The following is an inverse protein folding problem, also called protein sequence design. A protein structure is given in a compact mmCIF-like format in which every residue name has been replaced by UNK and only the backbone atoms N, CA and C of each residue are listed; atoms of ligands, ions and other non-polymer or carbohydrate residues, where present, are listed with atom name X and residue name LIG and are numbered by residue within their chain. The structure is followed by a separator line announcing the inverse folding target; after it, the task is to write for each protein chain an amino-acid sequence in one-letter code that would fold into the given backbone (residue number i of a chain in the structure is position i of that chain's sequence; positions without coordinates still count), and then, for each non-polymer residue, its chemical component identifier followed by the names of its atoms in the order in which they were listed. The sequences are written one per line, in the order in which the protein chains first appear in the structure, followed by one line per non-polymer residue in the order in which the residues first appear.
data_IF_354680859516
#
_entry.id   IF_354680859516
#
_cell.length_a   1.000
_cell.length_b   1.000
_cell.length_c   1.000
_cell.angle_alpha   90.00
_cell.angle_beta   90.00
_cell.angle_gamma   90.00
#
_symmetry.space_group_name_H-M   'P 1'
#
loop_
_entity.id
_entity.type
_entity.pdbx_description
1 polymer ?
#
# COMPACT_ATOMS: atom_id res chain seq x y z
N UNK A 1 -0.61 -33.28 4.65
CA UNK A 1 -2.20 -32.72 4.87
C UNK A 1 -1.83 -31.45 5.66
N UNK A 2 -1.24 -30.11 4.83
CA UNK A 2 -1.50 -29.20 5.45
C UNK A 2 -2.69 -28.63 6.78
N UNK A 3 -2.69 -27.96 7.63
CA UNK A 3 -3.58 -28.05 8.47
C UNK A 3 -3.53 -26.80 8.59
N UNK A 4 -5.30 -26.65 8.47
CA UNK A 4 -6.53 -25.29 8.40
C UNK A 4 -6.17 -23.97 9.37
N UNK A 5 -4.98 -23.89 9.76
CA UNK A 5 -4.42 -23.01 10.93
C UNK A 5 -3.16 -21.40 10.21
N UNK A 6 -3.05 -22.08 9.44
CA UNK A 6 -2.38 -20.87 8.59
C UNK A 6 -2.85 -20.01 8.08
N UNK A 7 -4.25 -19.74 8.36
CA UNK A 7 -5.34 -18.44 7.39
C UNK A 7 -5.70 -17.85 8.52
N UNK A 8 -5.06 -17.45 10.03
CA UNK A 8 -5.33 -17.04 10.82
C UNK A 8 -4.98 -15.66 11.42
N UNK A 9 -3.65 -15.37 10.64
CA UNK A 9 -2.61 -14.40 11.20
C UNK A 9 -2.91 -13.02 10.69
N UNK A 10 -4.64 -12.76 9.94
CA UNK A 10 -5.36 -11.69 9.62
C UNK A 10 -5.75 -10.50 10.54
N UNK A 11 -5.05 -10.33 11.92
CA UNK A 11 -5.45 -9.95 12.91
C UNK A 11 -4.65 -8.99 13.13
N UNK A 12 -5.29 -7.50 13.01
CA UNK A 12 -5.02 -6.19 13.28
C UNK A 12 -4.61 -6.07 14.66
N UNK A 13 -3.86 -5.46 15.53
CA UNK A 13 -3.68 -4.53 16.64
C UNK A 13 -1.85 -3.81 16.26
N UNK A 14 -1.73 -2.75 17.12
CA UNK A 14 -2.34 -1.30 17.90
C UNK A 14 -2.30 -0.03 16.78
N UNK A 15 -3.45 0.80 16.80
CA UNK A 15 -3.22 2.35 17.35
C UNK A 15 -3.16 2.57 18.87
N UNK A 16 -2.13 3.33 18.92
CA UNK A 16 -2.46 3.88 20.66
C UNK A 16 -2.60 4.95 19.88
N UNK A 17 -3.45 5.85 21.24
CA UNK A 17 -3.73 7.34 21.44
C UNK A 17 -5.19 7.37 20.68
N UNK A 18 -6.38 7.87 20.65
CA UNK A 18 -8.00 8.56 20.54
C UNK A 18 -8.58 8.13 20.54
N UNK A 19 -9.27 7.35 21.73
CA UNK A 19 -10.94 7.43 21.77
C UNK A 19 -11.67 8.40 21.16
N UNK A 20 -12.53 8.16 21.22
CA UNK A 20 -14.36 7.33 21.01
C UNK A 20 -15.32 7.96 19.94
N UNK A 21 -15.86 6.83 19.42
CA UNK A 21 -17.68 7.09 19.26
C UNK A 21 -18.19 6.08 18.59
N UNK A 22 -19.34 5.46 18.98
CA UNK A 22 -19.77 4.73 18.81
C UNK A 22 -20.43 4.08 17.67
N UNK A 23 -21.06 2.67 17.37
CA UNK A 23 -22.03 2.07 16.72
C UNK A 23 -22.10 2.34 15.06
N UNK A 24 -21.09 2.22 14.48
CA UNK A 24 -21.53 1.22 13.23
C UNK A 24 -20.03 0.77 12.89
N UNK A 25 -19.74 -0.66 12.73
CA UNK A 25 -18.79 -1.54 12.39
C UNK A 25 -18.59 -0.87 11.06
N UNK A 26 -18.57 -0.46 10.60
CA UNK A 26 -18.06 0.52 9.16
C UNK A 26 -16.82 0.62 9.45
N UNK A 27 -15.79 -0.45 9.20
CA UNK A 27 -14.04 -0.58 9.26
C UNK A 27 -14.20 0.06 7.80
N UNK A 28 -13.25 1.11 7.83
CA UNK A 28 -12.88 1.58 6.30
C UNK A 28 -12.05 0.67 5.32
N UNK A 29 -12.67 0.87 4.15
CA UNK A 29 -11.99 -0.60 3.12
C UNK A 29 -11.68 0.17 2.27
N UNK A 30 -10.86 -0.51 1.45
CA UNK A 30 -10.11 0.23 0.19
C UNK A 30 -10.90 -0.74 -0.52
N UNK A 31 -11.31 -0.01 -1.64
CA UNK A 31 -11.83 -1.00 -2.84
C UNK A 31 -10.86 -0.54 -3.96
N UNK A 32 -10.73 -1.44 -4.72
CA UNK A 32 -9.75 -1.48 -6.16
C UNK A 32 -9.96 -0.16 -6.85
N UNK A 33 -10.66 0.85 -6.99
CA UNK A 33 -10.42 1.80 -7.46
C UNK A 33 -9.77 3.25 -6.51
N UNK A 34 -10.16 3.09 -5.04
CA UNK A 34 -9.89 3.78 -4.91
C UNK A 34 -8.28 3.46 -4.31
N UNK A 35 -7.46 1.76 -4.46
CA UNK A 35 -6.34 1.88 -4.39
C UNK A 35 -5.72 1.76 -5.77
N UNK A 36 -5.96 2.01 -6.82
CA UNK A 36 -5.42 2.59 -8.16
C UNK A 36 -5.39 3.80 -8.02
N UNK A 37 -5.92 4.79 -7.54
CA UNK A 37 -6.04 5.80 -7.10
C UNK A 37 -4.78 5.99 -6.18
N UNK A 38 -4.33 5.30 -4.95
CA UNK A 38 -3.63 5.68 -4.46
C UNK A 38 -2.19 4.92 -4.77
N UNK A 39 -1.85 4.25 -5.71
CA UNK A 39 -0.67 3.72 -6.64
C UNK A 39 -0.34 4.62 -7.48
N UNK A 40 -1.50 5.62 -8.08
CA UNK A 40 -1.25 6.41 -9.32
C UNK A 40 -0.65 8.21 -8.69
N UNK A 41 -1.19 8.25 -7.31
CA UNK A 41 -0.70 9.68 -6.51
C UNK A 41 0.86 9.05 -5.71
N UNK A 42 0.64 7.80 -5.69
CA UNK A 42 2.47 7.43 -4.95
C UNK A 42 3.37 7.75 -6.39
N UNK A 43 2.69 7.16 -7.44
CA UNK A 43 3.93 6.93 -8.79
C UNK A 43 3.92 8.99 -8.94
N UNK A 44 2.99 9.38 -8.76
CA UNK A 44 2.89 10.78 -8.99
C UNK A 44 3.85 11.53 -8.50
N UNK A 45 3.85 11.75 -6.99
CA UNK A 45 5.07 11.91 -5.59
C UNK A 45 6.00 11.43 -5.43
N UNK A 46 6.48 10.40 -5.64
CA UNK A 46 7.24 9.57 -5.40
C UNK A 46 8.64 10.38 -6.07
N UNK A 47 8.27 10.44 -7.29
CA UNK A 47 9.19 11.59 -8.41
C UNK A 47 9.80 12.75 -7.53
N UNK A 48 9.54 13.24 -6.92
CA UNK A 48 9.41 14.50 -6.37
C UNK A 48 9.94 14.23 -5.07
N UNK A 49 10.33 13.35 -4.57
CA UNK A 49 10.98 12.97 -3.23
C UNK A 49 11.88 13.49 -3.12
N UNK A 50 12.46 14.11 -2.23
CA UNK A 50 13.86 14.65 -1.92
C UNK A 50 14.07 16.36 -2.77
N UNK A 51 12.79 16.44 -3.10
CA UNK A 51 12.98 18.00 -3.50
C UNK A 51 12.53 19.07 -2.35
N UNK A 52 12.29 20.21 -2.46
CA UNK A 52 12.36 21.27 -1.31
C UNK A 52 10.70 21.36 -1.00
N UNK A 53 9.90 20.89 -2.15
CA UNK A 53 8.70 20.48 -1.43
C UNK A 53 8.12 19.35 -1.25
N UNK A 54 8.80 18.12 -1.36
CA UNK A 54 8.46 17.04 -0.71
C UNK A 54 9.85 15.99 -0.34
N UNK A 55 10.24 16.77 0.85
CA UNK A 55 11.59 16.59 1.47
C UNK A 55 11.23 15.29 2.09
N UNK A 56 10.43 14.65 2.81
CA UNK A 56 10.56 13.22 3.51
C UNK A 56 9.11 12.95 2.73
N UNK A 57 8.93 11.16 3.01
CA UNK A 57 8.14 10.03 2.68
C UNK A 57 7.14 10.68 3.58
N UNK A 58 6.96 10.85 4.87
CA UNK A 58 5.95 11.58 5.77
C UNK A 58 5.20 12.66 4.88
N UNK A 59 6.04 13.39 4.62
CA UNK A 59 5.53 14.80 3.88
C UNK A 59 4.56 14.68 2.29
N UNK A 60 5.15 13.11 1.92
CA UNK A 60 4.46 12.32 0.95
C UNK A 60 3.08 12.23 1.33
N UNK A 61 3.15 10.97 1.85
CA UNK A 61 2.04 10.69 2.78
C UNK A 61 0.52 11.10 3.13
N UNK A 62 1.37 12.44 3.67
CA UNK A 62 0.10 13.17 4.03
C UNK A 62 -0.28 14.18 2.92
N UNK A 63 0.45 14.64 1.68
CA UNK A 63 -0.32 14.70 0.33
C UNK A 63 -1.06 14.14 -0.31
N UNK A 64 -1.06 12.82 -0.19
CA UNK A 64 -1.78 12.10 -0.60
C UNK A 64 -2.68 12.03 -0.28
N UNK A 65 -2.76 11.43 1.03
CA UNK A 65 -3.91 11.47 2.05
C UNK A 65 -4.89 12.82 1.85
N UNK A 66 -4.64 14.08 1.99
CA UNK A 66 -5.08 15.05 1.56
C UNK A 66 -5.79 15.32 -0.22
N UNK A 67 -5.06 14.43 -1.12
CA UNK A 67 -5.13 14.75 -2.36
C UNK A 67 -6.40 13.13 -2.29
N UNK A 68 -6.35 11.95 -2.10
CA UNK A 68 -7.54 11.42 -1.70
C UNK A 68 -8.45 11.55 -1.04
N UNK A 69 -8.46 12.43 0.21
CA UNK A 69 -9.49 12.47 0.80
C UNK A 69 -10.51 13.91 0.12
N UNK A 70 -9.73 15.15 -0.57
CA UNK A 70 -10.90 15.98 -1.43
C UNK A 70 -11.17 15.17 -2.64
N UNK A 71 -10.34 14.08 -3.35
CA UNK A 71 -11.15 13.58 -4.43
C UNK A 71 -12.60 12.75 -4.47
N UNK A 72 -12.34 12.08 -3.30
CA UNK A 72 -13.37 10.99 -2.88
C UNK A 72 -14.03 11.26 -2.05
N UNK A 73 -14.33 12.85 -1.53
CA UNK A 73 -15.17 13.73 0.42
C UNK A 73 -14.84 12.43 0.79
N UNK A 74 -13.83 11.86 1.40
CA UNK A 74 -14.00 11.03 2.66
C UNK A 74 -12.60 11.01 3.82
N UNK A 75 -12.65 10.90 4.80
CA UNK A 75 -10.86 11.69 5.97
C UNK A 75 -10.71 10.23 5.65
N UNK A 76 -9.65 10.39 5.11
CA UNK A 76 -8.35 9.40 4.90
C UNK A 76 -7.10 10.08 5.37
N UNK A 77 -6.59 9.73 6.76
CA UNK A 77 -5.33 9.76 7.07
C UNK A 77 -3.97 9.31 6.49
N UNK A 78 -3.05 10.05 6.89
CA UNK A 78 -1.56 9.47 6.04
C UNK A 78 -1.03 7.85 6.33
N UNK A 79 -1.46 7.49 7.46
CA UNK A 79 -0.80 6.45 7.90
C UNK A 79 -2.11 5.21 7.15
N UNK A 80 -3.08 5.71 7.01
CA UNK A 80 -4.13 4.86 6.07
C UNK A 80 -3.68 4.33 4.67
N UNK A 81 -3.18 5.24 4.05
CA UNK A 81 -2.66 5.04 3.01
C UNK A 81 -0.94 4.83 2.55
N UNK A 82 -0.12 4.62 4.23
CA UNK A 82 1.11 4.11 3.86
C UNK A 82 0.84 2.85 4.55
N UNK A 83 0.11 2.70 5.40
CA UNK A 83 -0.10 1.52 5.77
C UNK A 83 -0.87 0.01 4.21
N UNK A 84 -1.80 0.64 3.64
CA UNK A 84 -2.21 0.28 2.18
C UNK A 84 -1.34 0.00 1.54
N UNK A 85 -0.16 0.92 1.18
CA UNK A 85 0.57 1.09 0.41
C UNK A 85 1.10 -0.78 0.26
N UNK A 86 2.41 -0.68 1.99
CA UNK A 86 3.18 -1.78 2.82
C UNK A 86 2.12 -3.20 2.39
N UNK A 87 0.73 -2.97 2.51
CA UNK A 87 0.32 -4.11 2.24
C UNK A 87 0.14 -4.82 0.59
N UNK A 88 -0.02 -3.52 -0.05
CA UNK A 88 0.18 -3.77 -1.64
C UNK A 88 1.50 -4.48 -2.33
N UNK A 89 2.87 -3.86 -1.36
CA UNK A 89 4.37 -4.12 -1.57
C UNK A 89 4.66 -5.31 -1.43
N UNK A 90 4.21 -6.08 -0.06
CA UNK A 90 4.33 -7.14 0.31
C UNK A 90 3.85 -8.56 -0.34
N UNK A 91 1.97 -8.18 -0.75
CA UNK A 91 1.92 -8.99 -1.09
C UNK A 91 1.81 -9.06 -3.03
N UNK A 92 2.37 -7.95 -3.62
CA UNK A 92 3.35 -8.05 -4.98
C UNK A 92 4.83 -8.40 -4.72
N UNK A 93 5.45 -8.48 -3.97
CA UNK A 93 6.77 -9.44 -3.65
C UNK A 93 6.50 -10.53 -3.57
N UNK A 94 5.45 -11.10 -2.93
CA UNK A 94 4.49 -12.45 -2.50
C UNK A 94 4.61 -13.04 -3.89
N UNK A 95 3.51 -11.93 -4.59
CA UNK A 95 3.18 -12.63 -6.00
C UNK A 95 4.42 -12.83 -7.04
N UNK A 96 5.41 -12.52 -7.29
CA UNK A 96 6.73 -12.09 -8.11
C UNK A 96 7.70 -13.50 -7.39
N UNK A 97 7.65 -13.64 -6.09
CA UNK A 97 8.64 -14.77 -5.40
C UNK A 97 7.39 -16.36 -6.17
N UNK A 98 6.26 -16.08 -5.79
CA UNK A 98 5.54 -17.57 -6.11
C UNK A 98 6.12 -17.88 -8.09
N UNK A 99 6.36 -16.67 -8.74
CA UNK A 99 6.16 -16.78 -10.36
C UNK A 99 7.32 -17.72 -10.64
N UNK A 100 8.67 -17.78 -10.22
CA UNK A 100 9.85 -18.34 -10.09
C UNK A 100 9.57 -19.57 -9.37
N UNK A 101 8.48 -20.34 -9.00
CA UNK A 101 8.19 -21.76 -8.40
C UNK A 101 7.57 -22.56 -9.26
N UNK A 102 8.42 -23.81 -9.51
CA UNK A 102 7.59 -24.55 -10.43
C UNK A 102 6.57 -25.56 -10.02
N UNK A 103 5.67 -25.64 -8.80
CA UNK A 103 4.56 -25.99 -8.70
C UNK A 103 3.54 -25.55 -8.89
N UNK A 104 2.02 -25.66 -8.61
CA UNK A 104 1.03 -25.64 -8.68
C UNK A 104 0.50 -24.38 -8.28
N UNK A 105 -0.39 -23.72 -8.85
CA UNK A 105 -1.23 -22.96 -9.38
C UNK A 105 -0.39 -21.49 -9.12
N UNK A 106 -0.38 -20.67 -10.30
CA UNK A 106 0.26 -19.01 -10.81
C UNK A 106 -1.00 -18.36 -9.50
N UNK A 107 -0.64 -17.60 -8.64
CA UNK A 107 -1.37 -16.83 -7.98
C UNK A 107 -1.78 -15.51 -8.62
N UNK A 108 -2.71 -15.04 -8.94
CA UNK A 108 -3.59 -13.55 -9.35
C UNK A 108 -2.95 -12.89 -8.06
N UNK A 109 -2.50 -11.39 -8.53
CA UNK A 109 -2.71 -10.29 -7.68
C UNK A 109 -3.24 -8.89 -8.91
N UNK A 110 -4.03 -8.58 -8.19
CA UNK A 110 -4.88 -7.34 -9.18
C UNK A 110 -4.48 -6.21 -9.42
N UNK A 111 -3.48 -6.28 -8.31
CA UNK A 111 -2.74 -4.63 -9.17
C UNK A 111 -1.36 -4.54 -9.72
N UNK A 112 -1.25 -6.33 -10.17
CA UNK A 112 0.15 -6.30 -10.54
C UNK A 112 0.36 -5.62 -11.70
N UNK A 113 0.06 -5.24 -12.33
CA UNK A 113 0.33 -4.08 -13.73
C UNK A 113 0.51 -2.77 -13.25
N UNK A 114 -0.11 -2.55 -12.28
CA UNK A 114 0.33 -0.99 -12.15
C UNK A 114 1.42 -0.84 -10.52
N UNK A 115 1.69 -1.76 -10.37
CA UNK A 115 2.97 -2.54 -9.48
C UNK A 115 4.14 -2.67 -10.41
N UNK A 116 4.02 -3.62 -10.80
CA UNK A 116 5.21 -3.54 -12.45
C UNK A 116 5.54 -2.18 -12.67
N UNK A 117 4.71 -1.45 -13.55
CA UNK A 117 4.86 -0.15 -13.97
C UNK A 117 5.79 1.01 -12.99
N UNK A 118 5.22 0.86 -11.37
CA UNK A 118 5.75 1.54 -10.71
C UNK A 118 7.60 0.85 -10.59
N UNK A 119 7.85 -0.18 -10.13
CA UNK A 119 9.09 -1.16 -10.20
C UNK A 119 9.81 -1.05 -11.53
N UNK A 120 9.51 -1.15 -12.08
CA UNK A 120 10.18 -0.92 -13.76
C UNK A 120 11.38 -0.03 -14.08
N UNK A 121 10.43 1.28 -13.56
CA UNK A 121 11.16 2.73 -13.14
C UNK A 121 11.96 2.58 -11.98
N UNK A 122 11.73 2.12 -11.16
CA UNK A 122 12.42 1.94 -9.82
C UNK A 122 13.49 1.19 -10.28
N UNK A 123 14.29 0.86 -11.26
CA UNK A 123 15.24 0.07 -11.74
C UNK A 123 16.56 1.40 -11.88
N UNK A 124 16.14 2.66 -11.31
CA UNK A 124 17.06 3.46 -11.54
C UNK A 124 16.95 4.31 -10.25
N UNK A 125 16.63 3.41 -9.00
CA UNK A 125 16.53 4.35 -8.62
C UNK A 125 16.96 2.52 -6.72
N UNK A 126 16.83 1.56 -6.64
CA UNK A 126 17.13 1.00 -5.94
C UNK A 126 18.70 0.78 -6.01
N UNK A 127 19.28 1.22 -5.67
CA UNK A 127 20.72 0.21 -4.98
C UNK A 127 21.18 1.27 -3.98
N UNK A 128 20.25 1.88 -3.06
CA UNK A 128 20.63 3.45 -2.13
C UNK A 128 20.34 3.48 -1.04
N UNK A 129 19.19 2.24 -0.38
CA UNK A 129 18.92 2.24 0.75
C UNK A 129 18.37 0.72 1.14
N UNK A 130 19.49 -0.41 1.00
CA UNK A 130 19.77 -1.39 2.21
C UNK A 130 21.45 -1.56 2.31
N UNK A 131 21.62 -0.83 2.61
CA UNK A 131 23.12 -1.22 3.59
C UNK A 131 23.02 -0.63 4.76
#
# INVERSE_FOLDING_TARGET
MTHLSDLEELIIIQNDDLVQDEHNNGQFSWTSNQTKLLLDLYKKYIKQLGTLKMKSLKTMWAQIAVEISTILDITITAKNCENRFKVLDRNYKKFVDNQSGTGRGRKVFEFANEMIDLYEKKKLFIQRYYY
#
